data_IF_105930971709
#
_entry.id   IF_105930971709
#
_cell.length_a   1.000
_cell.length_b   1.000
_cell.length_c   1.000
_cell.angle_alpha   90.00
_cell.angle_beta   90.00
_cell.angle_gamma   90.00
#
_symmetry.space_group_name_H-M   'P 1'
#
loop_
_entity.id
_entity.type
_entity.pdbx_description
1 polymer ?
#
# COMPACT_ATOMS: atom_id res chain seq x y z
N UNK A 1 -41.52 36.97 33.04
CA UNK A 1 -39.98 37.20 31.94
C UNK A 1 -39.90 38.19 30.81
N UNK A 2 -39.34 39.02 30.59
CA UNK A 2 -39.72 40.14 29.77
C UNK A 2 -39.30 39.61 28.11
N UNK A 3 -39.99 39.74 27.47
CA UNK A 3 -39.88 39.22 25.60
C UNK A 3 -38.17 39.53 25.61
N UNK A 4 -38.13 40.62 25.44
CA UNK A 4 -36.60 41.17 25.34
C UNK A 4 -35.25 40.62 26.20
N UNK A 5 -35.30 39.84 27.53
CA UNK A 5 -34.95 38.90 28.14
C UNK A 5 -34.83 37.37 27.38
N UNK A 6 -36.19 36.86 26.80
CA UNK A 6 -36.07 36.05 25.93
C UNK A 6 -34.95 35.88 25.14
N UNK A 7 -35.04 37.18 24.16
CA UNK A 7 -34.20 37.54 23.00
C UNK A 7 -32.95 37.76 23.16
N UNK A 8 -32.55 38.08 24.33
CA UNK A 8 -30.75 38.19 24.74
C UNK A 8 -30.71 36.76 25.07
N UNK A 9 -31.21 35.79 25.64
CA UNK A 9 -30.64 34.47 25.63
C UNK A 9 -30.49 33.47 24.89
N UNK A 10 -31.56 33.84 23.64
CA UNK A 10 -31.29 33.00 22.33
C UNK A 10 -30.31 33.09 21.52
N UNK A 11 -30.29 35.21 21.82
CA UNK A 11 -29.08 35.56 20.91
C UNK A 11 -27.22 35.27 21.16
N UNK A 12 -27.48 34.96 22.77
CA UNK A 12 -26.13 34.52 23.15
C UNK A 12 -26.18 32.61 22.90
N UNK A 13 -27.33 31.71 23.31
CA UNK A 13 -26.68 30.98 23.14
C UNK A 13 -26.66 30.23 21.63
N UNK A 14 -27.32 30.96 20.26
CA UNK A 14 -26.99 30.31 19.07
C UNK A 14 -25.78 30.58 18.78
N UNK A 15 -25.02 31.19 18.96
CA UNK A 15 -23.19 31.43 18.73
C UNK A 15 -22.08 30.32 19.70
N UNK A 16 -23.02 30.07 20.90
CA UNK A 16 -22.25 28.77 21.13
C UNK A 16 -22.49 27.63 20.80
N UNK A 17 -23.71 27.41 20.38
CA UNK A 17 -24.57 26.19 19.66
C UNK A 17 -23.47 25.95 18.91
N UNK A 18 -23.81 26.54 17.70
CA UNK A 18 -22.68 26.78 16.19
C UNK A 18 -21.05 26.31 17.10
N UNK A 19 -20.23 27.27 17.88
CA UNK A 19 -19.44 26.60 18.16
C UNK A 19 -19.33 25.51 18.93
N UNK A 20 -19.84 24.73 19.67
CA UNK A 20 -20.20 23.46 19.89
C UNK A 20 -20.11 22.72 18.71
N UNK A 21 -20.81 22.72 18.10
CA UNK A 21 -20.98 21.57 16.84
C UNK A 21 -20.41 21.70 16.04
N UNK A 22 -19.11 22.80 15.54
CA UNK A 22 -17.69 23.05 15.41
C UNK A 22 -16.95 22.24 15.77
N UNK A 23 -16.28 21.95 17.28
CA UNK A 23 -16.26 21.18 18.15
C UNK A 23 -16.28 19.89 18.20
N UNK A 24 -17.31 19.49 18.02
CA UNK A 24 -17.51 17.91 17.66
C UNK A 24 -17.38 17.63 16.60
N UNK A 25 -18.14 18.28 14.87
CA UNK A 25 -17.59 17.83 13.92
C UNK A 25 -15.76 18.09 13.98
N UNK A 26 -15.19 18.54 14.37
CA UNK A 26 -13.57 18.97 14.32
C UNK A 26 -13.06 17.80 15.36
N UNK A 27 -13.77 17.01 15.88
CA UNK A 27 -13.31 16.22 17.13
C UNK A 27 -13.44 14.82 15.62
N UNK A 28 -14.94 14.46 15.48
CA UNK A 28 -15.61 13.34 14.97
C UNK A 28 -14.49 13.03 13.21
N UNK A 29 -14.27 14.15 12.61
CA UNK A 29 -13.26 14.15 11.37
C UNK A 29 -11.89 13.58 12.31
N UNK A 30 -11.48 14.24 12.87
CA UNK A 30 -10.03 13.57 13.55
C UNK A 30 -10.09 11.98 14.03
N UNK A 31 -11.47 11.33 14.68
CA UNK A 31 -11.68 10.24 14.81
C UNK A 31 -11.80 9.05 14.34
N UNK A 32 -12.56 9.84 12.62
CA UNK A 32 -12.92 8.90 11.28
C UNK A 32 -12.04 8.91 10.46
N UNK A 33 -10.77 9.84 10.54
CA UNK A 33 -9.84 9.98 9.67
C UNK A 33 -8.49 9.12 10.87
N UNK A 34 -8.51 8.87 11.85
CA UNK A 34 -8.03 7.63 12.75
C UNK A 34 -8.00 5.99 12.33
N UNK A 35 -9.70 6.19 12.20
CA UNK A 35 -10.07 5.02 11.58
C UNK A 35 -9.71 4.60 10.46
N UNK A 36 -10.17 5.37 9.33
CA UNK A 36 -9.73 5.15 8.44
C UNK A 36 -8.16 4.93 8.09
N UNK A 37 -6.98 5.23 8.51
CA UNK A 37 -6.00 4.64 8.74
C UNK A 37 -5.78 3.49 9.09
N UNK A 38 -6.57 3.01 10.52
CA UNK A 38 -6.37 2.14 10.69
C UNK A 38 -6.93 1.05 10.35
N UNK A 39 -7.72 0.98 9.56
CA UNK A 39 -8.34 -0.01 8.16
C UNK A 39 -7.59 -0.24 7.13
N UNK A 40 -6.79 0.94 6.51
CA UNK A 40 -6.39 0.94 6.03
C UNK A 40 -4.93 -0.01 5.91
N UNK A 41 -4.45 0.18 7.14
CA UNK A 41 -3.39 -0.74 7.42
C UNK A 41 -3.70 -1.92 7.86
N UNK A 42 -4.65 -2.76 8.15
CA UNK A 42 -5.59 -3.58 8.38
C UNK A 42 -5.92 -4.54 7.10
N UNK A 43 -6.25 -3.54 5.95
CA UNK A 43 -6.34 -3.98 4.89
C UNK A 43 -5.31 -4.58 3.96
N UNK A 44 -4.04 -4.07 4.22
CA UNK A 44 -2.64 -4.26 4.12
C UNK A 44 -2.07 -5.47 4.61
N UNK A 45 -2.59 -5.62 6.12
CA UNK A 45 -2.30 -7.13 6.48
C UNK A 45 -2.77 -7.93 5.83
N UNK A 46 -4.30 -8.36 5.71
CA UNK A 46 -5.00 -8.58 4.81
C UNK A 46 -4.65 -9.14 3.76
N UNK A 47 -4.75 -8.45 2.72
CA UNK A 47 -3.60 -8.33 1.82
C UNK A 47 -2.59 -9.11 1.94
N UNK A 48 -1.60 -9.10 2.68
CA UNK A 48 0.13 -9.60 2.94
C UNK A 48 -0.34 -11.17 3.24
N UNK A 49 -1.40 -11.29 4.23
CA UNK A 49 -1.68 -12.70 4.76
C UNK A 49 -2.11 -14.10 3.16
N UNK A 50 -3.38 -12.75 2.67
CA UNK A 50 -3.84 -13.67 1.07
C UNK A 50 -2.27 -14.23 0.91
N UNK A 51 -1.56 -13.18 0.51
CA UNK A 51 -0.27 -13.41 -0.91
C UNK A 51 0.95 -14.53 -0.30
N UNK A 52 0.46 -14.21 1.22
CA UNK A 52 1.38 -15.33 2.31
C UNK A 52 1.11 -16.80 1.66
N UNK A 53 -0.29 -16.79 1.99
CA UNK A 53 -0.94 -18.22 2.05
C UNK A 53 -1.14 -18.60 0.34
N UNK A 54 -1.19 -17.87 -0.59
CA UNK A 54 -1.21 -18.22 -1.60
C UNK A 54 0.34 -18.51 -2.11
N UNK A 55 1.65 -17.81 -1.35
CA UNK A 55 2.78 -18.09 -2.14
C UNK A 55 3.23 -19.60 -1.13
N UNK A 56 2.48 -20.28 -0.18
CA UNK A 56 2.86 -21.55 0.44
C UNK A 56 2.12 -22.55 -0.59
N UNK A 57 1.28 -22.53 -1.51
CA UNK A 57 0.90 -23.12 -2.81
C UNK A 57 1.80 -24.06 -3.15
N UNK A 58 2.10 -25.58 -3.03
CA UNK A 58 3.17 -26.60 -3.84
C UNK A 58 3.85 -26.09 -4.96
N UNK A 59 3.04 -25.40 -6.10
CA UNK A 59 3.20 -25.01 -7.27
C UNK A 59 4.47 -23.53 -6.75
N UNK A 60 4.12 -22.83 -6.20
CA UNK A 60 4.84 -21.31 -5.77
C UNK A 60 5.72 -21.78 -5.41
N UNK A 61 6.04 -22.79 -4.63
CA UNK A 61 6.98 -22.65 -3.38
C UNK A 61 7.98 -23.80 -4.41
N UNK A 62 7.60 -24.66 -4.99
CA UNK A 62 8.59 -25.13 -6.41
C UNK A 62 9.39 -24.34 -7.15
N UNK A 63 8.33 -23.40 -8.16
CA UNK A 63 9.06 -22.36 -8.52
C UNK A 63 9.98 -21.51 -7.91
N UNK A 64 9.90 -21.63 -6.51
CA UNK A 64 10.29 -20.47 -5.58
C UNK A 64 12.08 -20.95 -5.67
N UNK A 65 12.22 -22.11 -5.73
CA UNK A 65 12.87 -23.08 -5.46
C UNK A 65 13.95 -23.38 -6.59
N UNK A 66 12.94 -23.34 -7.63
CA UNK A 66 14.20 -24.00 -8.51
C UNK A 66 14.75 -22.23 -8.98
N UNK A 67 14.19 -21.18 -9.01
CA UNK A 67 14.24 -20.25 -9.05
C UNK A 67 15.65 -19.52 -8.57
N UNK A 68 15.93 -19.91 -7.13
CA UNK A 68 16.74 -19.74 -6.49
C UNK A 68 17.57 -20.99 -6.83
N UNK A 69 17.34 -22.11 -7.42
CA UNK A 69 18.73 -22.62 -7.82
C UNK A 69 19.23 -22.27 -9.43
N UNK A 70 18.88 -21.84 -10.33
CA UNK A 70 18.51 -21.05 -11.43
C UNK A 70 18.36 -21.95 -12.22
N UNK A 71 17.04 -23.02 -11.88
CA UNK A 71 16.59 -23.51 -12.92
C UNK A 71 15.34 -23.91 -13.53
N UNK A 72 15.46 -24.05 -14.61
CA UNK A 72 14.14 -23.36 -15.35
C UNK A 72 12.57 -24.26 -14.99
N UNK A 73 11.77 -22.99 -15.21
CA UNK A 73 10.68 -23.08 -14.84
C UNK A 73 9.86 -24.06 -15.83
N UNK A 74 8.67 -24.90 -15.38
CA UNK A 74 8.11 -25.86 -16.67
C UNK A 74 6.77 -24.64 -16.86
N UNK A 75 6.05 -24.64 -17.62
CA UNK A 75 5.27 -23.98 -18.63
C UNK A 75 4.13 -23.23 -17.34
N UNK A 76 3.42 -24.50 -16.58
CA UNK A 76 2.59 -24.76 -15.64
C UNK A 76 3.16 -23.83 -14.71
N UNK A 77 4.05 -24.22 -14.23
CA UNK A 77 5.15 -23.43 -12.98
C UNK A 77 5.09 -21.82 -13.39
N UNK A 78 5.94 -21.07 -14.34
CA UNK A 78 5.94 -20.54 -14.94
C UNK A 78 4.56 -19.10 -15.38
N UNK A 79 3.22 -19.89 -15.63
CA UNK A 79 1.49 -19.27 -15.39
C UNK A 79 1.52 -19.10 -14.25
N UNK A 80 1.63 -19.90 -13.29
CA UNK A 80 1.49 -19.76 -11.60
C UNK A 80 2.09 -19.00 -11.15
N UNK A 81 3.34 -18.30 -11.56
CA UNK A 81 4.52 -17.95 -10.50
C UNK A 81 4.53 -16.32 -11.45
N UNK A 82 3.80 -15.78 -12.19
CA UNK A 82 3.42 -14.78 -13.22
C UNK A 82 2.66 -14.50 -12.86
N UNK A 83 1.41 -14.87 -12.29
CA UNK A 83 0.05 -14.83 -11.79
C UNK A 83 0.32 -14.24 -10.41
N UNK A 84 0.95 -14.95 -9.67
CA UNK A 84 1.39 -14.66 -8.20
C UNK A 84 2.45 -13.59 -8.00
N UNK A 85 3.15 -13.34 -8.64
CA UNK A 85 3.91 -11.77 -8.92
C UNK A 85 3.27 -10.64 -8.88
N UNK A 86 2.52 -11.13 -10.52
CA UNK A 86 1.67 -9.45 -11.09
C UNK A 86 0.75 -9.33 -9.79
N UNK A 87 0.29 -10.32 -8.73
CA UNK A 87 -0.72 -9.97 -7.61
C UNK A 87 -0.25 -9.26 -6.61
N UNK A 88 1.26 -9.58 -6.46
CA UNK A 88 2.37 -9.14 -5.33
C UNK A 88 2.21 -7.85 -5.75
N UNK A 89 2.73 -7.35 -7.39
CA UNK A 89 2.80 -6.04 -7.69
C UNK A 89 1.35 -5.09 -7.44
N UNK A 90 0.53 -5.72 -8.04
CA UNK A 90 -1.05 -5.28 -7.52
C UNK A 90 -1.33 -4.58 -6.09
N UNK A 91 -0.92 -5.41 -5.31
CA UNK A 91 -0.72 -4.80 -3.55
C UNK A 91 -0.32 -4.22 -3.71
N UNK A 92 1.08 -3.98 -3.98
CA UNK A 92 2.42 -2.88 -3.51
C UNK A 92 1.71 -1.57 -4.61
N UNK A 93 0.78 -1.71 -5.91
CA UNK A 93 0.39 -0.49 -6.64
C UNK A 93 -0.66 0.54 -5.50
N UNK A 94 -1.89 -0.45 -4.54
CA UNK A 94 -2.41 -0.04 -3.98
C UNK A 94 -1.65 0.21 -2.77
N UNK A 95 -0.74 -0.24 -2.28
CA UNK A 95 0.27 0.94 -0.90
C UNK A 95 0.50 1.80 -1.39
N UNK A 96 1.61 2.19 -2.60
CA UNK A 96 1.81 3.43 -3.18
C UNK A 96 0.50 3.98 -3.50
N UNK A 97 -0.43 3.84 -3.72
CA UNK A 97 -2.10 4.62 -3.76
C UNK A 97 -2.24 5.16 -2.47
N UNK A 98 -2.09 4.54 -1.75
CA UNK A 98 -2.33 4.69 -0.20
C UNK A 98 -1.60 5.54 0.89
N UNK A 99 -0.20 5.82 0.55
CA UNK A 99 0.74 6.28 0.83
C UNK A 99 0.61 7.81 0.10
N UNK A 100 0.26 7.95 -1.17
CA UNK A 100 -0.23 9.26 -1.74
C UNK A 100 -1.49 10.23 -1.18
N UNK A 101 -2.33 9.37 -0.95
CA UNK A 101 -3.36 9.75 -0.20
C UNK A 101 -3.14 10.34 1.49
N UNK A 102 -2.21 9.83 1.92
CA UNK A 102 -1.68 10.10 3.70
C UNK A 102 -2.46 8.98 4.78
N UNK A 103 -2.84 7.94 4.04
CA UNK A 103 -3.26 6.44 4.59
C UNK A 103 -2.02 6.00 5.17
N UNK A 104 -0.95 5.93 4.66
CA UNK A 104 0.60 5.75 4.98
C UNK A 104 1.34 6.48 5.50
N UNK A 105 1.69 6.38 6.92
CA UNK A 105 2.78 7.59 7.06
C UNK A 105 4.84 6.80 6.15
N UNK A 106 5.26 8.09 6.39
CA UNK A 106 6.59 8.30 5.45
C UNK A 106 7.01 7.05 6.22
N UNK A 107 7.28 6.75 7.26
CA UNK A 107 8.60 6.13 7.94
C UNK A 107 7.74 4.36 7.44
N UNK A 108 6.61 4.23 7.41
CA UNK A 108 6.12 3.00 6.83
C UNK A 108 6.03 2.86 5.55
N UNK A 109 5.70 3.71 4.56
CA UNK A 109 5.91 3.53 3.40
C UNK A 109 7.41 3.64 2.96
N UNK A 110 8.33 4.12 3.59
CA UNK A 110 10.06 3.81 3.62
C UNK A 110 10.57 2.86 3.61
N UNK A 111 9.78 2.01 4.99
CA UNK A 111 9.77 0.41 5.23
C UNK A 111 9.17 -0.08 4.35
N UNK A 112 8.68 -0.50 3.45
CA UNK A 112 8.12 -1.20 2.29
C UNK A 112 8.62 -0.85 1.76
N UNK A 113 9.07 0.57 1.10
CA UNK A 113 10.63 0.48 -0.27
C UNK A 113 11.67 -0.59 0.08
N UNK A 114 11.80 -0.58 1.17
CA UNK A 114 13.15 -1.10 1.46
C UNK A 114 13.11 -2.74 1.17
N UNK A 115 11.45 -3.29 1.22
CA UNK A 115 11.50 -4.53 0.78
C UNK A 115 11.22 -4.74 -0.87
N UNK A 116 11.47 -3.83 -1.71
CA UNK A 116 11.06 -3.47 -3.25
C UNK A 116 12.15 -3.88 -3.98
N UNK A 117 13.45 -3.25 -3.06
CA UNK A 117 14.96 -3.15 -3.71
C UNK A 117 15.28 -4.60 -3.30
N UNK A 118 14.83 -5.62 -2.62
CA UNK A 118 14.73 -7.35 -2.86
C UNK A 118 14.32 -7.65 -3.36
N UNK A 119 13.13 -7.56 -3.85
CA UNK A 119 12.40 -7.77 -4.43
C UNK A 119 12.99 -8.12 -5.97
N UNK A 120 13.61 -7.00 -6.92
CA UNK A 120 13.59 -7.13 -8.02
C UNK A 120 15.26 -7.43 -8.47
N UNK A 121 15.82 -8.49 -7.82
CA UNK A 121 17.26 -8.81 -7.67
C UNK A 121 17.01 -10.25 -8.30
N UNK A 122 16.10 -10.49 -8.41
CA UNK A 122 15.79 -12.48 -9.35
C UNK A 122 15.43 -11.69 -10.80
N UNK A 123 16.20 -12.45 -11.94
CA UNK A 123 16.14 -11.87 -13.10
C UNK A 123 14.66 -11.88 -13.78
N UNK A 124 13.95 -12.84 -13.27
CA UNK A 124 12.74 -13.36 -13.45
C UNK A 124 11.72 -12.31 -13.27
N UNK A 125 11.50 -11.66 -12.05
CA UNK A 125 10.90 -10.71 -11.89
C UNK A 125 10.91 -9.61 -12.56
N UNK A 126 12.21 -9.14 -12.94
CA UNK A 126 12.37 -8.22 -14.12
C UNK A 126 11.78 -8.44 -15.61
N UNK A 127 12.24 -9.66 -15.47
CA UNK A 127 11.25 -10.04 -17.05
C UNK A 127 9.35 -10.22 -16.77
N UNK A 128 8.71 -10.30 -15.82
CA UNK A 128 7.32 -10.77 -15.40
C UNK A 128 7.02 -8.89 -15.68
N UNK A 129 8.09 -7.67 -15.14
CA UNK A 129 7.99 -6.52 -14.86
C UNK A 129 7.60 -5.97 -16.45
N UNK A 130 8.62 -6.27 -16.92
CA UNK A 130 8.40 -5.76 -18.39
C UNK A 130 7.66 -6.11 -18.95
N UNK A 131 7.02 -7.58 -18.93
CA UNK A 131 5.41 -7.36 -19.96
C UNK A 131 4.45 -7.03 -19.39
N UNK A 132 4.15 -6.86 -17.61
CA UNK A 132 3.04 -6.57 -16.95
C UNK A 132 2.71 -5.02 -17.14
N UNK A 133 3.76 -4.10 -16.85
CA UNK A 133 3.99 -2.94 -16.37
C UNK A 133 3.00 -1.69 -16.92
N UNK A 134 2.60 -2.22 -18.09
CA UNK A 134 1.31 -1.58 -19.19
C UNK A 134 0.37 -1.31 -18.77
N UNK A 135 0.36 -2.03 -17.91
CA UNK A 135 -1.33 -2.32 -17.23
C UNK A 135 -1.19 -1.41 -15.81
N UNK A 136 -0.41 -0.55 -14.72
CA UNK A 136 -0.49 -0.26 -13.99
C UNK A 136 -0.32 1.39 -14.14
N UNK A 137 -0.73 1.61 -13.23
CA UNK A 137 -0.37 3.36 -13.96
C UNK A 137 1.15 4.04 -13.72
N UNK A 138 0.91 4.91 -14.12
CA UNK A 138 2.58 5.87 -14.70
C UNK A 138 3.40 6.13 -13.53
N UNK A 139 2.61 6.85 -12.57
CA UNK A 139 3.32 7.12 -11.35
C UNK A 139 3.61 5.87 -10.53
N UNK A 140 3.10 4.53 -10.17
CA UNK A 140 3.78 3.54 -10.17
C UNK A 140 4.67 2.80 -10.92
N UNK A 141 4.72 3.02 -12.39
CA UNK A 141 5.52 2.23 -12.99
C UNK A 141 6.79 3.38 -12.52
N UNK A 142 6.52 4.39 -12.72
CA UNK A 142 8.04 5.33 -12.45
C UNK A 142 8.73 5.07 -11.04
N UNK A 143 8.17 4.70 -9.60
CA UNK A 143 8.25 4.27 -8.81
C UNK A 143 9.08 2.99 -8.74
N UNK A 144 8.43 1.78 -9.48
CA UNK A 144 9.19 0.61 -9.63
C UNK A 144 10.52 0.81 -10.39
N UNK A 145 10.91 1.28 -11.65
CA UNK A 145 11.70 1.63 -12.55
C UNK A 145 12.29 2.32 -11.83
N UNK A 146 12.27 3.37 -10.62
CA UNK A 146 13.59 3.48 -10.08
C UNK A 146 13.77 2.77 -9.13
N UNK A 147 13.29 1.88 -8.42
CA UNK A 147 13.46 1.17 -7.42
C UNK A 147 14.44 0.04 -8.15
N UNK A 148 14.25 -0.29 -9.23
CA UNK A 148 14.86 -1.50 -10.16
C UNK A 148 16.43 -1.12 -10.61
N UNK A 149 16.63 0.51 -10.74
CA UNK A 149 17.91 1.37 -11.01
C UNK A 149 18.42 1.38 -10.04
N UNK A 150 18.01 1.60 -8.84
CA UNK A 150 18.71 1.49 -7.61
C UNK A 150 19.22 0.05 -7.26
N UNK A 151 18.43 -0.68 -7.22
CA UNK A 151 18.92 -2.29 -6.77
C UNK A 151 20.03 -2.53 -7.70
N UNK A 152 19.98 -2.00 -8.75
CA UNK A 152 21.38 -2.45 -10.03
C UNK A 152 22.65 -1.51 -9.50
N UNK A 153 22.80 -0.48 -8.90
CA UNK A 153 23.33 0.71 -8.27
C UNK A 153 24.21 -0.25 -6.95
N UNK A 154 23.00 -0.73 -5.93
CA UNK A 154 23.78 -1.02 -4.82
C UNK A 154 24.01 -2.95 -4.94
N UNK A 155 23.24 -3.04 -5.85
CA UNK A 155 23.74 -5.22 -6.14
C UNK A 155 24.96 -5.32 -6.30
N UNK A 156 25.92 -4.53 -6.84
CA UNK A 156 27.59 -4.61 -7.36
C UNK A 156 28.29 -4.26 -5.81
N UNK A 157 28.17 -4.07 -4.69
CA UNK A 157 28.64 -3.91 -3.51
C UNK A 157 29.25 -4.88 -2.80
N UNK A 158 28.53 -6.12 -2.92
CA UNK A 158 28.64 -7.13 -1.74
C UNK A 158 28.63 -8.37 -2.93
N UNK A 159 30.17 -8.27 -3.20
CA UNK A 159 30.65 -9.44 -3.16
C UNK A 159 31.93 -9.83 -2.32
#
# INVERSE_FOLDING_TARGET
MNFDVIILILQTLGPFTVLVTVYFLVTELKEQNKVARANARQNIADSHQKLALAGMKEVIVAAKIKLRNNEELSKEEDANYLTYFSLMLRARENQHYQHKIGMLDEEEWSSMLVSFKTLFKEPKHIEIWKFIKVTFSDDFVTLVDEQIKQSEIYGTNTK
#
